data_IF_759775932906
#
_entry.id   IF_759775932906
#
_cell.length_a   1.000
_cell.length_b   1.000
_cell.length_c   1.000
_cell.angle_alpha   90.00
_cell.angle_beta   90.00
_cell.angle_gamma   90.00
#
_symmetry.space_group_name_H-M   'P 1'
#
loop_
_entity.id
_entity.type
_entity.pdbx_description
1 polymer ?
#
# COMPACT_ATOMS: atom_id res chain seq x y z
N UNK A 1 54.93 70.09 15.69
CA UNK A 1 53.65 69.96 15.40
C UNK A 1 53.45 68.73 14.59
N UNK A 2 54.23 68.72 13.14
CA UNK A 2 54.08 68.05 12.53
C UNK A 2 53.42 66.06 13.08
N UNK A 3 54.05 65.74 14.02
CA UNK A 3 54.25 64.71 14.69
C UNK A 3 52.83 64.58 15.44
N UNK A 4 52.02 65.68 15.78
CA UNK A 4 50.97 65.39 16.23
C UNK A 4 49.52 65.02 15.52
N UNK A 5 49.78 65.78 14.32
CA UNK A 5 48.92 65.83 13.29
C UNK A 5 48.89 64.05 12.46
N UNK A 6 50.02 63.49 12.51
CA UNK A 6 50.38 62.31 11.78
C UNK A 6 49.31 61.17 12.83
N UNK A 7 49.42 61.02 14.08
CA UNK A 7 48.56 60.54 15.26
C UNK A 7 47.29 61.02 14.86
N UNK A 8 46.89 61.65 14.65
CA UNK A 8 45.21 62.25 14.83
C UNK A 8 44.97 61.60 13.35
N UNK A 9 45.30 61.30 12.46
CA UNK A 9 45.50 60.66 10.93
C UNK A 9 45.25 59.37 11.11
N UNK A 10 46.31 58.86 11.73
CA UNK A 10 45.98 56.64 12.23
C UNK A 10 44.92 56.41 12.88
N UNK A 11 44.18 57.29 14.20
CA UNK A 11 43.16 56.98 15.10
C UNK A 11 42.00 57.46 14.19
N UNK A 12 41.64 57.85 13.12
CA UNK A 12 40.72 58.43 11.94
C UNK A 12 40.21 57.16 11.04
N UNK A 13 41.57 55.89 11.11
CA UNK A 13 41.51 54.89 10.16
C UNK A 13 40.77 53.30 10.17
N UNK A 14 40.39 53.46 12.34
CA UNK A 14 39.97 52.29 12.64
C UNK A 14 38.62 52.48 12.80
N UNK A 15 38.08 53.78 12.45
CA UNK A 15 36.47 53.98 12.50
C UNK A 15 35.78 53.18 11.33
N UNK A 16 35.87 51.92 11.84
CA UNK A 16 35.28 50.96 10.59
C UNK A 16 33.51 51.24 11.02
N UNK A 17 32.64 51.86 9.80
CA UNK A 17 31.26 51.81 10.51
C UNK A 17 30.64 50.43 10.85
N UNK A 18 30.06 49.94 12.00
CA UNK A 18 29.90 48.46 11.91
C UNK A 18 28.59 48.83 11.52
N UNK A 19 28.14 47.56 10.57
CA UNK A 19 27.21 47.60 9.54
C UNK A 19 25.79 47.28 10.52
N UNK A 20 25.43 48.08 10.06
CA UNK A 20 23.94 47.85 11.02
C UNK A 20 23.27 47.03 10.51
N UNK A 21 23.00 45.64 10.93
CA UNK A 21 22.46 44.06 11.30
C UNK A 21 21.17 44.91 10.65
N UNK A 22 20.50 44.38 9.01
CA UNK A 22 19.16 44.40 8.43
C UNK A 22 18.36 44.10 9.44
N UNK A 23 17.03 44.91 9.11
CA UNK A 23 16.20 44.36 10.07
C UNK A 23 15.51 43.66 9.74
N UNK A 24 15.80 42.90 8.39
CA UNK A 24 15.02 41.60 8.32
C UNK A 24 16.07 40.73 7.40
N UNK A 25 16.89 39.69 8.20
CA UNK A 25 17.61 38.48 7.59
C UNK A 25 16.99 37.43 6.98
N UNK A 26 17.33 37.16 5.28
CA UNK A 26 16.98 35.88 4.81
C UNK A 26 18.45 34.45 5.28
N UNK A 27 17.88 33.66 5.15
CA UNK A 27 19.18 32.43 5.40
C UNK A 27 18.04 31.48 4.75
N UNK A 28 19.20 30.83 3.91
CA UNK A 28 18.57 29.11 3.13
C UNK A 28 19.38 28.63 4.08
N UNK A 29 18.83 27.27 4.51
CA UNK A 29 19.05 26.19 4.94
C UNK A 29 18.95 24.48 3.78
N UNK A 30 19.89 23.68 3.64
CA UNK A 30 19.62 22.62 2.63
C UNK A 30 19.71 21.67 3.50
N UNK A 31 19.20 20.25 2.86
CA UNK A 31 19.70 19.10 3.90
C UNK A 31 20.82 18.53 3.87
N UNK A 32 20.86 18.43 2.50
CA UNK A 32 22.44 18.03 1.87
C UNK A 32 22.98 18.71 0.75
N UNK A 33 24.32 18.85 0.97
CA UNK A 33 24.85 19.40 -0.33
C UNK A 33 25.48 18.67 -1.32
N UNK A 34 25.56 17.56 -1.74
CA UNK A 34 25.41 16.06 -2.53
C UNK A 34 24.34 15.41 -2.83
N UNK A 35 23.77 15.20 -3.59
CA UNK A 35 22.66 14.45 -3.86
C UNK A 35 22.77 14.10 -5.32
N UNK A 36 22.06 12.96 -5.57
CA UNK A 36 21.88 11.99 -7.32
C UNK A 36 20.64 12.78 -7.76
N UNK A 37 20.88 12.61 -9.39
CA UNK A 37 19.44 13.44 -10.00
C UNK A 37 18.49 12.42 -10.09
N UNK A 38 17.48 13.74 -9.57
CA UNK A 38 16.32 13.17 -9.38
C UNK A 38 15.51 12.97 -7.83
N UNK A 39 16.89 13.04 -6.95
CA UNK A 39 16.47 12.98 -5.54
C UNK A 39 15.61 14.31 -5.36
N UNK A 40 15.22 14.26 -4.09
CA UNK A 40 14.04 14.92 -3.06
C UNK A 40 15.20 15.46 -2.10
N UNK A 41 15.22 17.02 -2.02
CA UNK A 41 16.16 17.44 -1.07
C UNK A 41 15.30 18.51 -0.20
N UNK A 42 15.68 18.95 1.14
CA UNK A 42 14.77 19.45 1.57
C UNK A 42 15.21 20.91 2.07
N UNK A 43 14.58 21.92 1.08
CA UNK A 43 14.94 23.09 1.24
C UNK A 43 14.09 24.11 2.39
N UNK A 44 14.95 25.01 3.26
CA UNK A 44 14.41 25.84 4.36
C UNK A 44 14.72 27.18 3.73
N UNK A 45 13.78 28.06 3.65
CA UNK A 45 14.29 29.40 3.99
C UNK A 45 13.63 30.06 5.13
N UNK A 46 15.10 30.89 6.00
CA UNK A 46 14.49 31.14 7.28
C UNK A 46 14.67 32.38 7.09
N UNK A 47 13.42 33.22 7.35
CA UNK A 47 13.54 34.60 7.74
C UNK A 47 13.29 35.16 9.14
N UNK A 48 14.26 35.85 9.86
CA UNK A 48 13.94 36.33 11.01
C UNK A 48 13.94 38.10 10.58
N UNK A 49 12.82 38.48 11.35
CA UNK A 49 12.60 40.06 10.94
C UNK A 49 12.05 40.59 12.12
N UNK A 50 12.96 41.58 12.71
CA UNK A 50 12.70 42.78 13.96
C UNK A 50 11.38 43.14 13.79
N UNK A 51 10.97 43.52 15.83
CA UNK A 51 9.82 43.80 16.02
C UNK A 51 8.83 44.99 15.01
N UNK A 52 7.30 44.71 14.63
CA UNK A 52 7.03 45.93 13.40
C UNK A 52 7.28 45.50 12.07
N UNK A 53 8.06 44.85 11.38
CA UNK A 53 8.24 44.02 10.24
C UNK A 53 7.53 42.67 9.87
N UNK A 54 6.69 43.26 8.85
CA UNK A 54 5.42 41.99 8.53
C UNK A 54 6.58 41.19 7.08
N UNK A 55 6.61 39.82 7.02
CA UNK A 55 7.19 39.62 6.03
C UNK A 55 5.73 38.71 5.32
N UNK A 56 6.45 39.20 3.72
CA UNK A 56 5.56 38.17 2.71
C UNK A 56 6.39 36.99 2.65
N UNK A 57 5.48 35.96 1.63
CA UNK A 57 5.88 34.78 1.40
C UNK A 57 6.80 34.68 0.20
N UNK A 58 8.28 34.13 0.32
CA UNK A 58 9.07 34.11 -0.77
C UNK A 58 9.13 34.49 -2.12
N UNK A 59 9.69 35.22 -2.89
CA UNK A 59 8.96 34.98 -4.21
C UNK A 59 9.90 33.84 -5.79
N UNK A 60 9.27 32.71 -5.04
CA UNK A 60 9.41 31.24 -5.64
C UNK A 60 8.71 30.86 -6.72
N UNK A 61 9.44 31.23 -7.87
CA UNK A 61 8.05 30.17 -8.71
C UNK A 61 8.40 28.60 -8.99
N UNK A 62 7.66 28.00 -9.50
CA UNK A 62 7.89 26.66 -10.40
C UNK A 62 9.39 25.60 -10.27
N UNK A 63 10.70 26.32 -10.76
CA UNK A 63 11.86 26.72 -10.54
C UNK A 63 12.65 27.57 -10.29
N UNK A 64 13.71 27.21 -9.37
CA UNK A 64 14.55 27.89 -8.62
C UNK A 64 16.35 27.59 -9.24
N UNK A 65 16.62 28.37 -10.55
CA UNK A 65 17.78 28.44 -11.25
C UNK A 65 17.37 26.64 -11.57
N UNK A 66 18.49 25.78 -11.49
CA UNK A 66 18.59 24.46 -12.36
C UNK A 66 17.47 23.72 -11.45
N UNK A 67 16.82 24.07 -10.09
CA UNK A 67 16.12 23.23 -9.49
C UNK A 67 14.89 23.50 -9.50
N UNK A 68 13.90 22.46 -9.41
CA UNK A 68 12.07 22.70 -9.74
C UNK A 68 11.97 22.24 -8.62
N UNK A 69 10.67 22.98 -7.92
CA UNK A 69 10.02 23.29 -6.19
C UNK A 69 8.87 21.62 -6.95
N UNK A 70 8.84 20.54 -6.13
CA UNK A 70 8.23 19.47 -6.31
C UNK A 70 6.96 19.64 -5.31
N UNK A 71 7.29 19.92 -4.06
CA UNK A 71 6.46 20.64 -2.57
C UNK A 71 6.47 21.70 -2.00
N UNK A 72 5.51 22.23 -1.69
CA UNK A 72 5.66 23.66 -0.52
C UNK A 72 4.67 23.08 0.38
N UNK A 73 5.43 23.19 1.69
CA UNK A 73 5.31 22.88 2.92
C UNK A 73 4.48 24.02 3.95
N UNK A 74 3.64 24.01 4.65
CA UNK A 74 3.07 25.10 5.22
C UNK A 74 4.17 26.17 6.24
N UNK A 75 3.99 26.94 5.78
CA UNK A 75 5.11 28.34 6.79
C UNK A 75 5.06 27.84 8.20
N UNK A 76 5.94 27.96 9.03
CA UNK A 76 6.01 27.64 10.55
C UNK A 76 6.63 29.22 10.78
N UNK A 77 5.29 29.92 11.86
CA UNK A 77 5.85 31.08 12.21
C UNK A 77 6.73 30.81 13.97
N UNK A 78 7.70 31.45 14.46
CA UNK A 78 8.05 31.29 15.91
C UNK A 78 8.51 32.78 16.66
N UNK A 79 7.96 33.15 17.18
CA UNK A 79 8.49 34.27 18.05
C UNK A 79 9.70 33.73 18.93
N UNK A 80 11.11 34.29 18.99
CA UNK A 80 12.23 34.45 19.77
C UNK A 80 12.89 35.84 20.27
N UNK A 81 12.11 36.07 21.56
CA UNK A 81 12.20 36.96 22.24
C UNK A 81 11.37 38.04 21.85
N UNK A 82 11.92 38.98 20.92
CA UNK A 82 11.28 40.32 20.51
C UNK A 82 11.46 40.12 18.92
N UNK A 83 11.93 39.25 18.11
CA UNK A 83 11.88 38.44 16.94
C UNK A 83 10.79 37.62 16.68
N UNK A 84 10.30 38.07 14.93
CA UNK A 84 9.46 36.84 14.78
C UNK A 84 10.67 36.22 13.52
N UNK A 85 10.48 34.41 13.71
CA UNK A 85 11.41 33.81 12.40
C UNK A 85 9.97 33.36 11.83
N UNK A 86 10.02 33.52 10.78
CA UNK A 86 8.98 32.59 9.44
C UNK A 86 9.80 30.99 8.97
N UNK A 87 9.71 30.33 8.81
CA UNK A 87 10.55 28.86 8.24
C UNK A 87 9.38 28.44 7.57
N UNK A 88 9.89 28.76 5.95
CA UNK A 88 9.58 28.21 4.11
C UNK A 88 10.15 26.92 4.21
N UNK A 89 9.39 26.14 3.92
CA UNK A 89 9.76 24.66 3.63
C UNK A 89 9.46 24.27 2.52
N UNK A 90 10.39 23.75 1.33
CA UNK A 90 10.05 23.55 0.18
C UNK A 90 10.85 21.67 0.28
N UNK A 91 10.38 20.68 -0.96
CA UNK A 91 11.47 20.08 -1.58
C UNK A 91 11.52 20.66 -2.88
N UNK A 92 12.55 20.38 -3.71
CA UNK A 92 13.19 20.46 -4.89
C UNK A 92 14.05 19.36 -4.65
N UNK A 93 13.88 19.49 -6.11
CA UNK A 93 14.96 18.13 -7.23
C UNK A 93 15.41 18.80 -8.36
N UNK A 94 16.62 18.30 -9.00
CA UNK A 94 17.32 18.42 -9.94
C UNK A 94 17.65 17.66 -10.80
N UNK A 95 17.46 17.85 -12.27
CA UNK A 95 17.58 17.11 -13.31
C UNK A 95 18.46 17.16 -14.30
N UNK A 96 19.49 17.80 -13.73
CA UNK A 96 21.04 18.18 -14.82
C UNK A 96 22.21 17.76 -13.37
N UNK A 97 22.99 17.32 -13.50
CA UNK A 97 23.86 16.67 -13.21
C UNK A 97 25.75 17.95 -13.11
N UNK A 98 26.36 18.13 -12.24
CA UNK A 98 27.09 18.64 -12.22
C UNK A 98 27.27 19.76 -10.80
N UNK A 99 28.14 20.41 -11.09
CA UNK A 99 28.02 21.62 -9.46
C UNK A 99 27.32 22.34 -9.64
N UNK A 100 26.08 22.48 -9.28
CA UNK A 100 25.00 23.40 -9.88
C UNK A 100 24.91 24.24 -8.30
N UNK A 101 24.58 26.01 -8.42
CA UNK A 101 24.17 27.19 -7.62
C UNK A 101 22.48 27.14 -7.64
N UNK A 102 22.21 26.99 -6.05
CA UNK A 102 20.71 27.37 -5.75
C UNK A 102 21.02 28.96 -5.89
N UNK A 103 20.19 29.54 -6.34
CA UNK A 103 20.34 31.39 -6.89
C UNK A 103 19.81 32.14 -5.41
N UNK A 104 20.26 33.22 -5.08
CA UNK A 104 19.45 34.22 -4.09
C UNK A 104 17.66 34.14 -4.37
N UNK A 105 17.06 33.96 -3.03
CA UNK A 105 15.86 33.62 -3.27
C UNK A 105 15.86 35.07 -2.55
N UNK A 106 14.54 36.02 -3.05
CA UNK A 106 14.16 36.90 -2.59
C UNK A 106 12.75 37.02 -1.58
N UNK A 107 12.86 37.63 -0.60
CA UNK A 107 11.98 37.46 0.54
C UNK A 107 11.28 39.00 0.49
N UNK A 108 10.14 39.36 0.28
CA UNK A 108 9.50 40.73 0.31
C UNK A 108 9.13 41.47 1.39
N UNK A 109 9.28 42.03 2.86
CA UNK A 109 8.64 42.55 3.63
C UNK A 109 8.39 43.92 3.69
N UNK A 110 7.47 44.35 4.77
CA UNK A 110 6.97 45.58 4.85
C UNK A 110 7.21 46.05 6.08
N UNK A 111 7.86 47.03 6.39
CA UNK A 111 8.30 47.49 7.76
C UNK A 111 7.23 48.52 8.74
N UNK A 112 7.40 49.23 9.23
CA UNK A 112 6.41 49.19 10.28
C UNK A 112 6.09 51.03 9.91
N UNK A 113 6.62 51.41 9.37
CA UNK A 113 6.52 52.74 8.65
C UNK A 113 5.79 52.60 7.29
N UNK A 114 5.23 51.79 6.79
CA UNK A 114 4.91 51.28 5.11
C UNK A 114 6.18 50.36 4.55
N UNK A 115 7.34 51.33 4.69
CA UNK A 115 8.73 50.89 3.92
C UNK A 115 8.18 49.31 3.23
N UNK A 116 8.12 49.18 1.92
CA UNK A 116 8.85 47.87 1.70
C UNK A 116 10.06 47.70 1.37
N UNK A 117 10.95 46.71 1.47
CA UNK A 117 12.10 45.89 1.50
C UNK A 117 12.23 44.71 1.13
N UNK A 118 13.45 44.24 0.08
CA UNK A 118 13.78 42.64 0.00
C UNK A 118 14.71 42.25 0.76
N UNK A 119 14.43 40.99 1.73
CA UNK A 119 16.18 40.21 2.06
C UNK A 119 15.99 39.42 1.03
N UNK A 120 17.71 39.31 0.94
CA UNK A 120 18.15 38.06 -0.32
C UNK A 120 18.97 36.93 0.65
N UNK A 121 18.33 36.02 0.70
CA UNK A 121 19.19 34.62 0.72
C UNK A 121 20.81 34.69 -0.08
N UNK A 122 21.38 33.76 1.14
CA UNK A 122 22.65 33.15 0.06
C UNK A 122 22.65 32.24 -1.07
N UNK A 123 23.72 32.56 -1.94
CA UNK A 123 23.81 31.13 -2.71
C UNK A 123 24.42 30.17 -2.49
N UNK A 124 23.35 28.78 -2.38
CA UNK A 124 24.47 27.80 -2.32
C UNK A 124 25.19 26.51 -3.39
N UNK A 125 26.32 26.43 -3.26
CA UNK A 125 26.48 25.37 -3.99
C UNK A 125 25.97 23.72 -3.60
N UNK A 126 25.47 23.48 -4.84
CA UNK A 126 25.31 21.92 -4.70
C UNK A 126 25.35 20.48 -5.44
N UNK A 127 25.83 19.64 -4.97
CA UNK A 127 26.93 19.14 -6.49
C UNK A 127 25.87 17.78 -6.71
N UNK A 128 25.42 17.98 -7.85
CA UNK A 128 24.44 16.52 -8.49
C UNK A 128 24.89 15.44 -9.23
N UNK A 129 25.13 14.08 -8.56
CA UNK A 129 26.17 13.18 -8.89
C UNK A 129 24.79 11.81 -9.61
N UNK A 130 25.68 11.51 -10.90
CA UNK A 130 25.03 10.35 -11.32
C UNK A 130 24.90 9.33 -10.21
N UNK A 131 23.85 8.36 -10.62
CA UNK A 131 23.77 7.34 -9.65
C UNK A 131 23.94 6.43 -10.21
N UNK A 132 24.52 6.10 -11.53
CA UNK A 132 25.65 5.16 -11.98
C UNK A 132 26.85 5.57 -11.61
N UNK A 133 27.53 4.39 -10.92
CA UNK A 133 28.66 4.77 -10.16
C UNK A 133 29.97 4.94 -11.26
N UNK A 134 30.83 5.71 -10.78
CA UNK A 134 32.09 5.82 -11.99
C UNK A 134 32.34 4.68 -12.18
N UNK A 135 32.91 4.47 -13.67
CA UNK A 135 33.38 3.10 -14.13
C UNK A 135 31.87 1.52 -14.72
N UNK A 136 30.59 2.08 -13.80
CA UNK A 136 30.30 1.31 -14.52
C UNK A 136 29.72 2.08 -16.12
N UNK A 137 29.19 1.20 -16.62
CA UNK A 137 28.15 1.74 -18.00
C UNK A 137 26.90 1.97 -18.09
N UNK A 138 27.17 3.46 -18.12
CA UNK A 138 25.24 3.78 -18.17
C UNK A 138 24.36 3.69 -19.15
N UNK A 139 25.47 2.65 -19.97
CA UNK A 139 24.18 2.01 -21.23
C UNK A 139 23.95 0.90 -20.84
N UNK A 140 24.65 -0.07 -19.93
CA UNK A 140 24.41 -1.38 -19.33
C UNK A 140 22.97 -1.44 -18.63
N UNK A 141 22.14 -2.24 -19.26
CA UNK A 141 20.80 -1.88 -18.92
C UNK A 141 21.08 -3.91 -17.63
N UNK A 142 20.77 -3.58 -16.37
CA UNK A 142 21.50 -4.80 -15.59
C UNK A 142 20.01 -5.42 -15.77
N UNK A 143 20.08 -6.87 -15.55
CA UNK A 143 18.93 -7.85 -16.03
C UNK A 143 18.13 -7.73 -14.60
N UNK A 144 16.62 -7.79 -14.93
CA UNK A 144 15.54 -8.25 -13.80
C UNK A 144 15.74 -8.95 -12.82
N UNK A 145 15.29 -8.54 -11.64
CA UNK A 145 15.88 -9.19 -10.54
C UNK A 145 15.02 -10.55 -10.45
N UNK A 146 15.52 -11.85 -10.83
CA UNK A 146 14.22 -13.35 -10.88
C UNK A 146 13.07 -12.53 -9.92
N UNK A 147 11.90 -13.18 -9.80
CA UNK A 147 10.72 -13.13 -8.96
C UNK A 147 11.17 -14.06 -8.06
N UNK A 148 10.66 -13.96 -6.93
CA UNK A 148 10.61 -14.33 -5.77
C UNK A 148 9.87 -15.62 -5.40
N UNK A 149 10.48 -16.26 -4.91
CA UNK A 149 9.80 -17.80 -5.39
C UNK A 149 9.18 -17.59 -3.85
N UNK A 150 7.86 -17.49 -3.69
CA UNK A 150 7.03 -17.60 -2.56
C UNK A 150 6.81 -19.04 -2.17
N UNK A 151 8.12 -19.58 -1.19
CA UNK A 151 7.29 -20.88 -0.65
C UNK A 151 6.53 -21.28 -0.24
N UNK A 152 4.99 -21.62 -0.73
CA UNK A 152 3.98 -21.84 -0.50
C UNK A 152 3.84 -22.46 1.57
N UNK A 153 3.71 -22.21 2.28
CA UNK A 153 3.83 -22.85 3.32
C UNK A 153 3.34 -24.01 3.55
N UNK A 154 4.03 -25.19 4.53
CA UNK A 154 2.94 -26.30 4.09
C UNK A 154 1.44 -26.78 4.57
N UNK A 155 1.04 -25.58 5.47
CA UNK A 155 -0.32 -25.78 5.92
C UNK A 155 -1.62 -25.33 4.68
N UNK A 156 -0.72 -24.76 3.50
CA UNK A 156 -1.79 -24.50 2.50
C UNK A 156 -2.08 -26.00 1.24
N UNK A 157 -0.74 -26.76 1.46
CA UNK A 157 -1.12 -27.89 0.80
C UNK A 157 -1.91 -28.93 1.60
N UNK A 158 -1.85 -28.98 3.38
CA UNK A 158 -2.79 -29.68 3.96
C UNK A 158 -4.38 -29.19 3.74
N UNK A 159 -3.90 -28.27 4.06
CA UNK A 159 -5.87 -27.76 3.92
C UNK A 159 -6.37 -28.43 2.92
N UNK A 160 -5.89 -28.05 1.41
CA UNK A 160 -6.31 -28.37 0.13
C UNK A 160 -6.71 -29.89 0.27
N UNK A 161 -6.09 -30.86 0.98
CA UNK A 161 -6.10 -32.31 0.80
C UNK A 161 -7.28 -32.15 1.79
N UNK A 162 -7.19 -31.78 3.17
CA UNK A 162 -8.15 -32.12 4.27
C UNK A 162 -9.45 -31.99 3.65
N UNK A 163 -9.83 -30.90 2.75
CA UNK A 163 -11.01 -30.39 2.06
C UNK A 163 -11.53 -31.60 1.30
N UNK A 164 -10.42 -32.02 0.50
CA UNK A 164 -10.59 -33.26 -0.69
C UNK A 164 -11.20 -34.31 0.01
N UNK A 165 -10.78 -34.78 1.09
CA UNK A 165 -10.66 -35.47 2.15
C UNK A 165 -12.28 -35.60 2.83
N UNK A 166 -12.57 -34.37 3.40
CA UNK A 166 -13.85 -34.10 3.80
C UNK A 166 -14.99 -34.35 2.60
N UNK A 167 -14.71 -33.38 1.52
CA UNK A 167 -15.83 -33.91 0.69
C UNK A 167 -15.98 -35.09 0.36
N UNK A 168 -15.37 -36.07 0.11
CA UNK A 168 -14.89 -37.43 -0.21
C UNK A 168 -16.05 -38.10 0.55
N UNK A 169 -15.93 -38.22 2.34
CA UNK A 169 -16.81 -38.70 3.14
C UNK A 169 -17.78 -37.78 2.99
N UNK A 170 -18.51 -36.62 2.71
CA UNK A 170 -19.85 -36.36 2.52
C UNK A 170 -20.45 -36.89 1.27
N UNK A 171 -19.97 -37.26 0.60
CA UNK A 171 -20.11 -37.25 -1.05
C UNK A 171 -20.72 -39.38 -0.48
N UNK A 172 -19.72 -40.03 0.12
CA UNK A 172 -19.60 -41.64 0.70
C UNK A 172 -21.01 -41.79 1.48
N UNK A 173 -21.21 -40.51 2.44
CA UNK A 173 -22.33 -40.75 3.35
C UNK A 173 -24.28 -40.21 2.85
N UNK A 174 -23.75 -39.60 1.69
CA UNK A 174 -24.77 -39.30 0.82
C UNK A 174 -25.41 -40.27 -0.02
N UNK A 175 -24.27 -40.75 -0.72
CA UNK A 175 -24.42 -42.15 -1.29
C UNK A 175 -25.35 -42.96 -0.42
N UNK A 176 -24.79 -43.41 0.75
CA UNK A 176 -25.08 -44.49 1.78
C UNK A 176 -26.33 -44.11 2.02
N UNK A 177 -26.70 -43.15 2.44
CA UNK A 177 -27.99 -42.66 2.89
C UNK A 177 -29.29 -42.52 2.04
N UNK A 178 -28.59 -42.18 0.16
CA UNK A 178 -29.34 -42.56 -0.77
C UNK A 178 -30.04 -44.41 -0.54
N UNK A 179 -28.91 -45.14 -0.61
CA UNK A 179 -29.03 -46.64 -0.68
C UNK A 179 -29.98 -46.66 0.01
N UNK A 180 -29.62 -46.54 1.36
CA UNK A 180 -30.65 -47.06 2.74
C UNK A 180 -31.68 -46.93 2.55
N UNK A 181 -32.02 -45.05 2.19
CA UNK A 181 -33.81 -44.70 1.87
C UNK A 181 -34.32 -45.79 0.50
N UNK A 182 -33.41 -45.94 -0.45
CA UNK A 182 -33.94 -47.04 -1.64
C UNK A 182 -34.50 -48.19 -0.55
N UNK A 183 -33.45 -48.86 -0.51
CA UNK A 183 -33.95 -50.26 0.22
C UNK A 183 -34.88 -50.05 1.41
N UNK A 184 -34.41 -49.46 1.52
CA UNK A 184 -35.87 -49.28 3.63
C UNK A 184 -37.49 -49.03 2.16
N UNK A 185 -37.49 -47.96 1.38
CA UNK A 185 -38.70 -48.38 0.87
C UNK A 185 -39.27 -49.45 -0.16
N UNK A 186 -38.41 -50.42 -0.79
CA UNK A 186 -38.20 -52.22 -1.16
C UNK A 186 -39.03 -52.72 -0.05
N UNK A 187 -38.71 -52.77 1.20
CA UNK A 187 -38.89 -53.41 2.10
C UNK A 187 -40.79 -53.41 2.17
N UNK A 188 -41.38 -52.35 1.86
CA UNK A 188 -42.93 -52.41 1.87
C UNK A 188 -43.46 -52.88 0.37
N UNK A 189 -43.01 -52.88 -0.68
CA UNK A 189 -43.09 -53.51 -1.93
C UNK A 189 -43.28 -54.67 -2.38
N UNK A 190 -41.96 -55.77 -1.86
CA UNK A 190 -42.18 -57.06 -1.71
C UNK A 190 -42.07 -58.22 -1.01
N UNK A 191 -43.45 -58.12 -0.72
CA UNK A 191 -44.03 -59.61 -0.33
C UNK A 191 -45.56 -59.26 -1.07
N UNK A 192 -45.67 -59.00 -2.06
CA UNK A 192 -46.23 -59.98 -3.11
C UNK A 192 -45.43 -61.04 -3.77
N UNK A 193 -45.53 -61.82 -3.22
CA UNK A 193 -45.11 -63.51 -3.84
C UNK A 193 -45.64 -63.79 -5.32
N UNK A 194 -44.94 -62.73 -6.64
CA UNK A 194 -45.49 -63.37 -7.34
C UNK A 194 -44.99 -64.69 -7.93
N UNK A 195 -45.92 -65.76 -7.11
CA UNK A 195 -46.39 -67.07 -7.55
C UNK A 195 -46.11 -66.99 -8.75
N UNK A 196 -45.22 -67.99 -9.32
CA UNK A 196 -45.61 -68.20 -10.96
C UNK A 196 -47.41 -69.03 -11.09
N UNK A 197 -48.13 -68.22 -12.27
CA UNK A 197 -49.33 -69.18 -12.04
C UNK A 197 -49.18 -70.94 -12.30
N UNK A 198 -48.44 -71.19 -12.38
CA UNK A 198 -47.98 -72.47 -11.84
C UNK A 198 -47.62 -72.90 -10.12
N UNK A 199 -47.12 -72.54 -10.05
CA UNK A 199 -47.39 -72.01 -8.15
C UNK A 199 -48.45 -72.20 -7.77
N UNK A 200 -48.93 -70.92 -8.47
CA UNK A 200 -50.13 -70.80 -7.56
C UNK A 200 -51.23 -71.61 -7.89
N UNK A 201 -51.33 -72.37 -9.27
CA UNK A 201 -52.41 -73.43 -9.00
C UNK A 201 -52.16 -74.85 -8.05
N UNK A 202 -51.02 -75.52 -8.18
CA UNK A 202 -50.33 -76.28 -7.36
C UNK A 202 -50.25 -75.57 -5.93
N UNK A 203 -50.44 -75.04 -5.20
CA UNK A 203 -50.69 -74.71 -3.69
C UNK A 203 -52.34 -74.43 -4.12
N UNK A 204 -53.12 -73.78 -4.57
CA UNK A 204 -54.57 -74.31 -4.25
C UNK A 204 -54.83 -76.20 -4.96
N UNK A 205 -54.35 -76.19 -4.99
CA UNK A 205 -54.66 -78.15 -5.35
C UNK A 205 -54.13 -78.84 -4.38
N UNK A 206 -52.95 -78.25 -3.65
CA UNK A 206 -52.57 -78.62 -2.20
C UNK A 206 -53.80 -78.25 -0.97
N UNK A 207 -54.25 -77.13 -1.11
CA UNK A 207 -55.37 -76.63 -0.60
C UNK A 207 -56.56 -77.68 -0.47
N UNK A 208 -56.47 -77.68 -1.91
CA UNK A 208 -57.81 -78.52 -1.71
C UNK A 208 -57.63 -80.17 -1.24
N UNK A 209 -56.55 -80.98 -1.68
CA UNK A 209 -56.07 -82.25 -1.14
C UNK A 209 -56.39 -82.43 0.06
N UNK A 210 -56.15 -81.57 1.06
CA UNK A 210 -56.24 -81.01 2.67
C UNK A 210 -57.38 -81.18 3.30
N UNK A 211 -57.93 -81.28 2.10
CA UNK A 211 -59.93 -80.79 2.63
C UNK A 211 -60.05 -82.25 2.57
N UNK A 212 -59.72 -83.34 1.76
CA UNK A 212 -60.26 -84.66 2.32
C UNK A 212 -61.43 -84.78 1.56
N UNK A 213 -62.40 -83.96 0.60
CA UNK A 213 -63.75 -84.12 0.23
C UNK A 213 -64.11 -85.77 -0.10
N UNK A 214 -63.01 -86.49 -0.37
CA UNK A 214 -63.84 -87.54 -1.16
C UNK A 214 -63.64 -88.58 -0.34
N UNK A 215 -63.02 -88.08 0.87
CA UNK A 215 -63.43 -89.24 1.90
C UNK A 215 -64.68 -89.31 3.00
N UNK A 216 -65.01 -87.92 2.91
CA UNK A 216 -66.20 -87.02 3.59
C UNK A 216 -67.40 -87.65 3.14
N UNK A 217 -67.47 -88.51 1.42
CA UNK A 217 -68.21 -88.59 0.67
C UNK A 217 -68.66 -87.49 -0.21
N UNK A 218 -68.24 -86.37 -0.52
CA UNK A 218 -68.61 -85.26 -1.04
C UNK A 218 -67.82 -85.36 -2.18
N UNK A 219 -67.81 -86.13 -3.04
CA UNK A 219 -66.73 -86.74 -4.36
C UNK A 219 -67.35 -85.64 -5.56
N UNK A 220 -68.42 -85.91 -5.53
CA UNK A 220 -69.08 -84.71 -6.90
C UNK A 220 -68.48 -83.23 -6.42
N UNK A 221 -67.88 -82.74 -5.34
CA UNK A 221 -67.21 -81.02 -5.17
C UNK A 221 -66.39 -81.32 -5.23
N UNK A 222 -65.66 -82.10 -5.08
CA UNK A 222 -64.07 -82.27 -5.38
C UNK A 222 -63.72 -82.00 -6.53
N UNK A 223 -64.54 -82.52 -7.39
CA UNK A 223 -64.37 -82.92 -9.09
C UNK A 223 -64.38 -81.66 -9.56
N UNK A 224 -65.43 -80.98 -9.24
CA UNK A 224 -66.43 -79.46 -9.85
C UNK A 224 -64.99 -78.68 -9.45
N UNK A 225 -64.70 -78.44 -8.57
CA UNK A 225 -63.73 -77.35 -8.19
C UNK A 225 -61.56 -78.10 -8.65
N UNK A 226 -61.73 -78.90 -9.63
CA UNK A 226 -60.66 -79.48 -10.22
C UNK A 226 -60.81 -78.95 -11.49
N UNK A 227 -61.57 -78.18 -11.98
CA UNK A 227 -61.73 -77.83 -13.51
C UNK A 227 -61.83 -76.60 -13.40
#
# INVERSE_FOLDING_TARGET
>A
MRRLIAVAALLVALARPAAAADPVNAAVQVDRTSINIGDRIALAVIVTADPGYIVNDPTIAREIGSFEVVQTQDVKKTVQGSQVRYTYRYQITAWTLGDLVLPSIAVPYVGPNGSTGTAQTDEVAIKVTSVVRAGEDASDIKPLKPQLDLVEPPWTLISRIAVGVAAAIVVTLVVALVLWLLLRRRGTLFVEERLTPVQRALRELAALAEQKLPEQGRTAEHYERLC
#
